data_IF_177684167955
#
_entry.id   IF_177684167955
#
_cell.length_a   1.000
_cell.length_b   1.000
_cell.length_c   1.000
_cell.angle_alpha   90.00
_cell.angle_beta   90.00
_cell.angle_gamma   90.00
#
_symmetry.space_group_name_H-M   'P 1'
#
loop_
_entity.id
_entity.type
_entity.pdbx_description
1 polymer ?
#
# COMPACT_ATOMS: atom_id res chain seq x y z
N UNK A 1 2.01 23.30 7.32
CA UNK A 1 2.50 24.09 6.34
C UNK A 1 1.36 24.26 5.48
N UNK A 2 1.69 23.03 4.10
CA UNK A 2 0.89 22.92 2.87
C UNK A 2 -0.52 23.51 2.92
N UNK A 3 -1.31 23.45 3.95
CA UNK A 3 -2.92 23.79 4.14
C UNK A 3 -2.85 25.26 4.06
N UNK A 4 -1.61 25.68 4.92
CA UNK A 4 -1.39 27.29 5.47
C UNK A 4 -1.41 27.98 3.58
N UNK A 5 0.49 27.55 2.95
CA UNK A 5 0.37 27.79 1.60
C UNK A 5 -0.56 27.84 0.35
N UNK A 6 -1.89 26.85 0.61
CA UNK A 6 -2.82 26.63 -0.71
C UNK A 6 -4.12 27.25 0.18
N UNK A 7 -4.17 28.05 1.42
CA UNK A 7 -4.97 29.10 1.62
C UNK A 7 -4.32 30.16 1.03
N UNK A 8 -3.25 30.84 1.05
CA UNK A 8 -2.98 31.98 1.03
C UNK A 8 -2.97 32.13 -0.57
N UNK A 9 -2.67 30.95 -1.50
CA UNK A 9 -3.18 30.75 -2.89
C UNK A 9 -4.26 30.88 -3.14
N UNK A 10 -5.29 31.31 -2.08
CA UNK A 10 -6.86 31.44 -2.48
C UNK A 10 -8.14 30.36 -1.84
N UNK A 11 -7.15 29.03 -1.65
CA UNK A 11 -7.80 28.13 -1.18
C UNK A 11 -9.09 27.46 -2.62
N UNK A 12 -9.07 25.95 -2.24
CA UNK A 12 -9.97 25.00 -2.98
C UNK A 12 -9.19 24.77 -4.36
N UNK A 13 -9.77 25.21 -5.80
CA UNK A 13 -9.31 25.03 -6.93
C UNK A 13 -8.08 25.71 -7.09
N UNK A 14 -8.35 27.47 -6.61
CA UNK A 14 -7.31 28.16 -6.64
C UNK A 14 -6.38 27.77 -6.44
N UNK A 15 -6.33 27.16 -4.69
CA UNK A 15 -4.80 27.00 -3.84
C UNK A 15 -4.16 26.16 -4.24
N UNK A 16 -4.59 24.99 -5.71
CA UNK A 16 -3.95 24.14 -6.47
C UNK A 16 -2.80 25.32 -7.33
N UNK A 17 -2.82 26.64 -7.62
CA UNK A 17 -1.50 27.39 -8.13
C UNK A 17 -0.36 27.16 -6.77
N UNK A 18 -0.51 27.10 -5.86
CA UNK A 18 0.60 27.49 -5.21
C UNK A 18 1.78 26.85 -5.38
N UNK A 19 2.90 27.19 -5.12
CA UNK A 19 4.68 26.95 -5.64
C UNK A 19 4.78 26.41 -4.13
N UNK A 20 5.16 25.38 -4.08
CA UNK A 20 5.71 24.71 -2.91
C UNK A 20 7.40 24.65 -2.87
N UNK A 21 7.88 24.93 -2.10
CA UNK A 21 9.30 24.89 -1.52
C UNK A 21 9.47 23.22 -1.84
N UNK A 22 8.56 22.16 -1.53
CA UNK A 22 8.61 21.13 -1.29
C UNK A 22 7.58 20.49 -1.44
N UNK A 23 6.60 19.37 -2.44
CA UNK A 23 6.10 18.70 -2.68
C UNK A 23 5.91 17.14 -2.95
N UNK A 24 5.62 16.37 -1.62
CA UNK A 24 5.53 15.26 -1.52
C UNK A 24 4.57 14.18 -1.66
N UNK A 25 3.44 14.89 -2.63
CA UNK A 25 2.04 14.35 -2.67
C UNK A 25 1.82 14.60 -4.12
N UNK A 26 0.65 14.08 -4.81
CA UNK A 26 -0.08 14.02 -5.69
C UNK A 26 -1.23 15.35 -5.97
N UNK A 27 -1.52 15.34 -7.26
CA UNK A 27 -2.83 16.11 -7.16
C UNK A 27 -3.95 15.97 -6.26
N UNK A 28 -4.90 14.62 -6.11
CA UNK A 28 -5.86 13.88 -5.60
C UNK A 28 -5.91 14.50 -4.01
N UNK A 29 -4.46 14.23 -3.28
CA UNK A 29 -4.05 14.74 -2.04
C UNK A 29 -4.61 15.97 -1.62
N UNK A 30 -3.57 16.58 -2.64
CA UNK A 30 -3.05 18.16 -2.74
C UNK A 30 -4.87 19.04 -2.50
N UNK A 31 -5.90 18.21 -3.46
CA UNK A 31 -7.43 18.32 -4.02
C UNK A 31 -7.49 18.54 -2.64
N UNK A 32 -7.49 17.76 -1.96
CA UNK A 32 -8.50 17.16 -0.53
C UNK A 32 -7.97 18.32 0.58
N UNK A 33 -6.76 18.33 0.59
CA UNK A 33 -5.96 19.53 1.19
C UNK A 33 -6.32 21.01 0.52
N UNK A 34 -6.60 21.43 -0.80
CA UNK A 34 -7.13 22.63 -1.02
C UNK A 34 -8.28 22.88 -0.35
N UNK A 35 -8.93 21.80 -0.42
CA UNK A 35 -10.74 21.87 0.09
C UNK A 35 -10.77 22.12 1.73
N UNK A 36 -9.59 21.92 2.15
CA UNK A 36 -9.89 21.90 3.60
C UNK A 36 -9.14 23.47 4.14
N UNK A 37 -8.26 23.66 3.04
CA UNK A 37 -8.07 25.46 3.17
C UNK A 37 -9.27 26.47 2.87
N UNK A 38 -10.10 26.09 2.56
CA UNK A 38 -11.30 27.00 2.52
C UNK A 38 -12.16 26.98 3.87
N UNK A 39 -12.20 26.66 5.26
CA UNK A 39 -12.29 26.06 6.19
C UNK A 39 -11.59 26.60 7.50
N UNK A 40 -11.04 28.13 7.18
CA UNK A 40 -10.22 28.48 8.21
C UNK A 40 -10.60 28.47 9.72
N UNK A 41 -12.17 28.59 10.02
CA UNK A 41 -12.53 28.11 11.50
C UNK A 41 -12.38 26.87 11.86
N UNK A 42 -12.31 26.12 11.13
CA UNK A 42 -11.75 24.33 11.75
C UNK A 42 -10.97 24.34 11.85
N UNK A 43 -10.26 23.33 12.68
CA UNK A 43 -8.93 22.94 13.00
C UNK A 43 -8.50 22.21 12.35
N UNK A 44 -7.24 22.47 11.20
CA UNK A 44 -6.96 22.06 10.20
C UNK A 44 -6.34 20.56 10.14
N UNK A 45 -5.81 20.13 11.51
CA UNK A 45 -5.51 18.99 11.69
C UNK A 45 -6.76 18.17 12.12
N UNK A 46 -7.87 17.98 12.86
CA UNK A 46 -8.74 17.59 12.55
C UNK A 46 -9.67 17.15 11.58
N UNK A 47 -9.54 17.86 10.65
CA UNK A 47 -10.27 18.15 9.64
C UNK A 47 -9.50 16.77 8.66
N UNK A 48 -8.24 17.28 8.61
CA UNK A 48 -7.05 15.90 7.83
C UNK A 48 -7.12 14.28 8.36
N UNK A 49 -7.81 14.60 9.66
CA UNK A 49 -7.75 13.07 10.53
C UNK A 49 -9.26 12.49 10.03
N UNK A 50 -10.43 13.67 10.37
CA UNK A 50 -11.38 13.02 9.46
C UNK A 50 -11.80 12.33 8.61
N UNK A 51 -10.59 13.12 7.51
CA UNK A 51 -10.43 12.35 6.05
C UNK A 51 -9.87 11.15 6.19
N UNK A 52 -8.79 11.00 6.63
CA UNK A 52 -8.26 9.58 7.32
C UNK A 52 -9.42 8.67 8.05
N UNK A 53 -10.17 8.71 8.72
CA UNK A 53 -10.79 8.45 9.44
C UNK A 53 -12.12 7.93 8.70
N UNK A 54 -12.57 8.75 7.73
CA UNK A 54 -13.53 8.33 6.53
C UNK A 54 -13.40 7.83 5.85
N UNK A 55 -12.07 7.58 5.32
CA UNK A 55 -11.24 6.12 4.61
C UNK A 55 -10.76 4.81 5.06
N UNK A 56 -10.41 5.08 6.72
CA UNK A 56 -10.88 3.87 7.61
C UNK A 56 -12.01 3.45 7.37
N UNK A 57 -13.18 3.44 7.35
CA UNK A 57 -14.68 3.35 7.36
C UNK A 57 -14.53 2.76 5.87
N UNK A 58 -14.79 3.32 4.71
CA UNK A 58 -14.11 2.83 3.26
C UNK A 58 -13.16 1.81 3.14
N UNK A 59 -12.53 1.34 3.51
CA UNK A 59 -11.38 0.09 3.74
C UNK A 59 -12.13 -0.63 4.42
N UNK A 60 -12.67 -0.32 5.72
CA UNK A 60 -13.50 -1.56 6.52
C UNK A 60 -14.80 -1.82 5.49
N UNK A 61 -14.87 -1.17 4.78
CA UNK A 61 -16.39 -2.08 4.29
C UNK A 61 -15.95 -3.01 2.67
N UNK A 62 -15.03 -2.35 1.95
CA UNK A 62 -14.31 -3.29 1.21
C UNK A 62 -13.62 -4.68 1.88
N UNK A 63 -13.21 -4.63 3.03
CA UNK A 63 -12.67 -5.81 3.95
C UNK A 63 -14.29 -6.43 4.09
N UNK A 64 -15.15 -6.09 4.82
CA UNK A 64 -16.69 -6.38 5.47
C UNK A 64 -17.16 -7.10 3.34
N UNK A 65 -16.76 -6.80 2.18
CA UNK A 65 -17.25 -6.69 1.58
C UNK A 65 -16.50 -8.43 0.57
N UNK A 66 -15.49 -8.22 1.25
CA UNK A 66 -14.47 -9.55 0.49
C UNK A 66 -14.84 -10.62 1.31
N UNK A 67 -15.18 -10.29 2.77
CA UNK A 67 -15.35 -11.15 3.52
C UNK A 67 -16.56 -12.01 3.67
N UNK A 68 -18.05 -11.15 3.01
CA UNK A 68 -18.95 -11.58 2.72
C UNK A 68 -18.84 -12.50 1.75
N UNK A 69 -18.44 -12.15 0.67
CA UNK A 69 -18.15 -12.65 -0.39
C UNK A 69 -17.84 -14.30 -0.54
N UNK A 70 -16.65 -14.05 0.29
CA UNK A 70 -16.14 -15.38 0.83
C UNK A 70 -16.44 -16.54 1.26
N UNK A 71 -17.26 -15.92 2.84
CA UNK A 71 -17.86 -16.25 3.65
C UNK A 71 -19.45 -16.47 4.10
N UNK A 72 -20.07 -15.85 2.96
CA UNK A 72 -21.42 -15.73 2.82
C UNK A 72 -22.42 -15.93 4.07
N UNK A 73 -21.17 -14.92 5.11
CA UNK A 73 -22.00 -14.73 6.30
C UNK A 73 -21.66 -13.46 6.45
N UNK A 74 -22.91 -12.57 7.27
CA UNK A 74 -22.74 -11.33 7.57
C UNK A 74 -21.41 -10.87 8.82
N UNK A 75 -22.18 -11.88 9.48
CA UNK A 75 -21.22 -11.83 10.82
C UNK A 75 -19.77 -11.83 10.68
N UNK A 76 -19.70 -12.00 9.52
CA UNK A 76 -18.08 -12.36 9.63
C UNK A 76 -17.26 -11.36 8.78
N UNK A 77 -18.24 -11.07 7.60
CA UNK A 77 -18.43 -9.83 7.05
C UNK A 77 -17.85 -8.50 8.43
N UNK A 78 -18.74 -8.29 9.25
CA UNK A 78 -18.90 -7.27 10.08
C UNK A 78 -17.59 -8.13 11.03
N UNK A 79 -17.42 -8.77 11.51
CA UNK A 79 -16.25 -9.11 11.95
C UNK A 79 -15.08 -8.90 11.21
N UNK A 80 -14.82 -9.05 10.34
CA UNK A 80 -14.02 -8.25 9.35
C UNK A 80 -13.48 -6.75 9.18
N UNK A 81 -15.10 -5.99 8.93
CA UNK A 81 -14.95 -4.38 9.53
C UNK A 81 -14.65 -4.20 10.79
N UNK A 82 -14.94 -4.83 11.55
CA UNK A 82 -14.43 -4.14 13.07
C UNK A 82 -13.19 -4.33 13.47
N UNK A 83 -12.25 -5.38 12.95
CA UNK A 83 -11.40 -6.04 12.77
C UNK A 83 -10.18 -5.13 12.42
N UNK A 84 -10.36 -4.58 11.23
CA UNK A 84 -9.80 -3.91 10.44
C UNK A 84 -9.67 -1.91 11.23
N UNK A 85 -10.42 -1.70 11.65
CA UNK A 85 -10.66 -0.44 12.13
C UNK A 85 -10.17 -0.81 13.65
N UNK A 86 -9.93 -1.56 14.35
CA UNK A 86 -9.04 -1.89 15.66
C UNK A 86 -7.85 -2.56 15.23
N UNK A 87 -7.05 -2.46 14.06
CA UNK A 87 -5.74 -2.15 13.50
C UNK A 87 -5.28 -1.84 14.15
N UNK A 88 -4.17 -1.65 15.25
CA UNK A 88 -3.14 -0.82 15.75
C UNK A 88 -2.46 0.38 14.76
N UNK A 89 -2.00 -0.12 13.40
CA UNK A 89 -1.45 0.57 12.36
C UNK A 89 -2.13 1.59 11.82
N UNK A 90 -3.23 0.96 11.63
CA UNK A 90 -4.37 1.71 11.23
C UNK A 90 -4.98 3.31 11.83
N UNK A 91 -5.15 2.79 13.30
CA UNK A 91 -5.29 3.66 14.14
C UNK A 91 -4.60 4.87 14.21
N UNK A 92 -3.08 4.49 14.56
CA UNK A 92 -2.32 5.34 14.43
C UNK A 92 -1.70 6.24 12.98
N UNK A 93 -1.85 5.45 12.51
CA UNK A 93 -1.76 6.34 10.82
C UNK A 93 -2.81 7.37 10.76
N UNK A 94 -4.18 6.97 10.77
CA UNK A 94 -5.13 8.08 10.28
C UNK A 94 -5.55 8.84 11.60
N UNK A 95 -6.10 8.34 12.58
CA UNK A 95 -6.90 8.85 13.42
C UNK A 95 -5.76 9.70 14.62
N UNK A 96 -4.51 9.09 14.74
CA UNK A 96 -3.52 9.89 15.83
C UNK A 96 -2.50 10.59 15.03
N UNK A 97 -2.20 10.62 13.57
CA UNK A 97 -0.73 10.93 13.32
C UNK A 97 -1.59 11.95 12.00
N UNK A 98 -3.00 11.78 11.23
CA UNK A 98 -3.49 11.96 10.16
C UNK A 98 -2.48 12.03 8.77
N UNK A 99 -1.90 10.64 8.74
CA UNK A 99 -1.24 10.22 7.50
C UNK A 99 -2.23 9.96 6.70
N UNK A 100 -2.11 9.47 5.41
CA UNK A 100 -3.46 9.11 4.71
C UNK A 100 -3.21 8.31 3.48
N UNK A 101 -2.09 6.94 4.63
CA UNK A 101 -2.28 5.90 3.99
C UNK A 101 -3.04 4.91 3.18
N UNK A 102 -4.07 5.06 4.50
CA UNK A 102 -5.50 4.11 4.46
C UNK A 102 -5.99 4.83 3.30
N UNK A 103 -5.76 6.06 2.51
CA UNK A 103 -6.74 6.70 1.08
C UNK A 103 -6.27 5.65 0.24
N UNK A 104 -5.05 5.05 -0.36
CA UNK A 104 -4.62 4.59 -1.52
C UNK A 104 -4.59 2.83 -1.17
N UNK A 105 -4.61 2.62 -0.01
CA UNK A 105 -5.22 1.32 0.64
C UNK A 105 -6.16 0.76 0.52
N UNK A 106 -7.24 1.89 1.11
CA UNK A 106 -8.52 1.53 0.93
C UNK A 106 -9.17 1.23 -0.77
N UNK A 107 -8.83 2.02 -2.00
CA UNK A 107 -8.83 1.72 -3.27
C UNK A 107 -8.28 0.34 -3.78
N UNK A 108 -7.51 0.37 -3.19
CA UNK A 108 -6.05 -0.96 -3.21
C UNK A 108 -6.92 -2.50 -2.85
N UNK A 109 -8.19 -2.42 -1.79
CA UNK A 109 -8.91 -3.43 -1.24
C UNK A 109 -10.11 -3.31 -2.11
N UNK A 110 -10.68 -1.94 -2.85
CA UNK A 110 -11.77 -2.46 -4.01
C UNK A 110 -11.42 -2.78 -4.95
N UNK A 111 -9.99 -2.61 -5.46
CA UNK A 111 -9.22 -3.24 -6.70
C UNK A 111 -9.27 -5.07 -6.12
N UNK A 112 -8.61 -5.52 -5.18
CA UNK A 112 -8.91 -6.81 -5.10
C UNK A 112 -10.16 -7.64 -4.82
N UNK A 113 -10.96 -6.61 -4.39
CA UNK A 113 -12.34 -6.93 -4.55
C UNK A 113 -13.07 -7.07 -6.07
N UNK A 114 -12.89 -6.51 -6.74
CA UNK A 114 -13.47 -6.15 -8.58
C UNK A 114 -12.27 -7.88 -8.67
N UNK A 115 -11.27 -7.80 -8.33
CA UNK A 115 -10.37 -9.20 -9.26
C UNK A 115 -11.11 -10.17 -8.44
N UNK A 116 -11.29 -10.70 -7.17
CA UNK A 116 -12.34 -11.22 -6.31
C UNK A 116 -13.41 -12.04 -7.24
N UNK A 117 -13.94 -10.96 -7.90
CA UNK A 117 -15.44 -10.89 -8.59
C UNK A 117 -15.06 -10.85 -10.05
N UNK A 118 -13.81 -11.22 -10.16
CA UNK A 118 -13.40 -11.59 -12.12
C UNK A 118 -14.01 -10.26 -12.67
N UNK A 119 -13.85 -9.14 -12.09
CA UNK A 119 -14.42 -7.94 -13.00
C UNK A 119 -13.29 -6.57 -12.81
N UNK A 120 -11.63 -7.46 -14.13
CA UNK A 120 -10.44 -6.66 -14.10
C UNK A 120 -10.18 -5.64 -14.27
N UNK A 121 -11.45 -4.72 -15.27
CA UNK A 121 -11.68 -3.19 -15.66
C UNK A 121 -11.39 -2.83 -14.53
N UNK A 122 -12.80 -3.25 -13.35
CA UNK A 122 -13.13 -2.47 -12.27
C UNK A 122 -11.95 -2.36 -11.49
N UNK A 123 -11.83 -3.70 -11.29
CA UNK A 123 -10.38 -3.78 -10.49
C UNK A 123 -8.80 -2.68 -11.07
N UNK A 124 -8.26 -2.48 -12.26
CA UNK A 124 -7.77 -1.86 -12.63
C UNK A 124 -8.20 -0.39 -12.46
N UNK A 125 -9.31 0.19 -12.50
CA UNK A 125 -9.57 1.37 -12.91
C UNK A 125 -9.69 1.60 -11.21
N UNK A 126 -9.87 1.09 -10.33
CA UNK A 126 -9.29 1.36 -8.91
C UNK A 126 -8.23 1.30 -8.43
N UNK A 127 -7.36 0.20 -8.60
CA UNK A 127 -5.93 0.33 -8.91
C UNK A 127 -5.30 2.08 -9.01
N UNK A 128 -5.94 2.15 -10.32
CA UNK A 128 -5.46 3.56 -10.73
C UNK A 128 -5.57 4.86 -10.08
N UNK A 129 -6.92 4.35 -9.15
CA UNK A 129 -7.31 5.67 -8.67
C UNK A 129 -5.95 5.28 -7.08
N UNK A 130 -5.68 4.75 -6.70
CA UNK A 130 -5.49 4.28 -5.90
C UNK A 130 -3.74 4.75 -6.11
N UNK A 131 -3.11 4.36 -7.84
CA UNK A 131 -1.82 4.86 -7.90
C UNK A 131 -1.92 6.45 -7.82
N UNK A 132 -3.25 6.71 -8.65
CA UNK A 132 -3.13 8.78 -8.53
C UNK A 132 -2.87 9.26 -6.71
N UNK A 133 -3.43 8.70 -6.18
CA UNK A 133 -3.02 9.02 -4.85
C UNK A 133 -0.95 9.24 -3.87
N UNK A 134 -0.89 7.51 -4.17
CA UNK A 134 0.25 7.09 -3.89
C UNK A 134 1.04 6.39 -4.57
N UNK A 135 2.58 6.47 -4.40
CA UNK A 135 3.19 5.74 -5.71
C UNK A 135 3.71 4.52 -4.59
N UNK A 136 3.32 3.87 -3.45
CA UNK A 136 2.91 2.73 -2.79
C UNK A 136 2.57 1.81 -3.57
N UNK A 137 1.27 2.51 -4.22
CA UNK A 137 0.20 1.40 -4.79
C UNK A 137 1.22 0.57 -5.48
N UNK A 138 2.42 0.35 -6.16
CA UNK A 138 3.04 0.05 -6.78
C UNK A 138 3.75 -1.62 -5.92
N UNK A 139 4.15 -1.31 -4.98
CA UNK A 139 3.89 -2.83 -4.02
C UNK A 139 3.20 -4.11 -4.77
N UNK A 140 2.06 -3.58 -4.99
CA UNK A 140 1.05 -5.05 -5.89
C UNK A 140 1.23 -4.57 -7.06
N UNK A 141 1.87 -3.78 -7.87
CA UNK A 141 2.04 -4.21 -8.98
C UNK A 141 2.50 -5.77 -9.43
N UNK A 142 3.31 -6.13 -8.88
CA UNK A 142 4.20 -7.51 -9.49
C UNK A 142 3.05 -8.53 -9.45
N UNK A 143 1.10 -8.50 -8.58
CA UNK A 143 0.83 -9.53 -8.96
C UNK A 143 -0.24 -9.26 -9.98
N UNK A 144 -0.50 -7.96 -10.14
CA UNK A 144 -1.39 -7.26 -11.79
C UNK A 144 -0.46 -8.15 -12.93
N UNK A 145 0.66 -7.92 -13.02
CA UNK A 145 1.65 -8.66 -14.14
C UNK A 145 1.59 -10.42 -14.04
N UNK A 146 1.60 -11.04 -12.90
CA UNK A 146 1.22 -12.21 -13.20
C UNK A 146 -0.36 -12.69 -13.17
N UNK A 147 -1.10 -11.93 -13.02
CA UNK A 147 -2.81 -11.60 -13.52
C UNK A 147 -2.70 -11.98 -15.05
N UNK A 148 -1.90 -10.75 -15.34
CA UNK A 148 -1.45 -10.55 -16.70
C UNK A 148 -1.07 -11.84 -17.53
N UNK A 149 -0.30 -12.14 -16.99
CA UNK A 149 0.62 -13.44 -17.90
C UNK A 149 -0.50 -14.63 -17.92
N UNK A 150 -1.39 -15.07 -16.47
CA UNK A 150 -2.35 -16.18 -16.91
C UNK A 150 -3.41 -15.54 -17.43
N UNK A 151 -3.89 -14.41 -18.05
CA UNK A 151 -4.98 -14.27 -19.22
C UNK A 151 -5.98 -13.77 -17.84
N UNK A 152 -5.90 -13.43 -16.57
CA UNK A 152 -7.01 -12.44 -15.82
C UNK A 152 -7.13 -11.24 -16.14
N UNK A 153 -6.21 -10.77 -16.47
CA UNK A 153 -6.13 -9.22 -17.09
C UNK A 153 -5.81 -9.22 -18.37
N UNK A 154 -6.56 -8.09 -19.10
CA UNK A 154 -5.63 -8.13 -20.49
C UNK A 154 -4.66 -6.76 -20.69
N UNK A 155 -3.71 -6.59 -21.23
CA UNK A 155 -2.95 -5.54 -21.49
C UNK A 155 -3.78 -4.24 -21.39
N UNK A 156 -4.43 -3.88 -22.00
CA UNK A 156 -5.49 -2.76 -22.26
C UNK A 156 -5.93 -2.35 -20.67
N UNK A 157 -5.87 -3.17 -19.90
CA UNK A 157 -6.34 -2.26 -18.70
C UNK A 157 -5.47 -1.73 -17.78
N UNK A 158 -4.36 -1.77 -18.14
CA UNK A 158 -3.24 -1.06 -17.64
C UNK A 158 -2.96 0.06 -17.89
N UNK A 159 -3.76 0.41 -18.87
CA UNK A 159 -4.26 1.95 -18.95
C UNK A 159 -4.76 2.80 -18.26
N UNK A 160 -5.34 2.03 -17.64
CA UNK A 160 -6.41 2.60 -16.20
C UNK A 160 -5.28 3.20 -14.98
N UNK A 161 -4.23 2.82 -15.14
CA UNK A 161 -3.12 3.54 -14.56
C UNK A 161 -2.82 5.12 -14.40
N UNK A 162 -2.29 5.06 -15.99
CA UNK A 162 -2.28 6.45 -16.94
C UNK A 162 -3.23 7.27 -16.51
N UNK A 163 -4.36 6.64 -17.16
CA UNK A 163 -5.69 7.25 -17.58
C UNK A 163 -5.96 7.91 -15.88
N UNK A 164 -6.01 7.32 -14.99
CA UNK A 164 -6.62 7.89 -13.47
C UNK A 164 -6.02 8.50 -12.71
N UNK A 165 -4.43 8.52 -13.22
CA UNK A 165 -3.29 9.30 -12.65
C UNK A 165 -3.68 10.92 -13.40
N UNK A 166 -3.73 11.10 -14.80
CA UNK A 166 -4.21 12.15 -15.64
C UNK A 166 -5.36 12.64 -15.43
N UNK A 167 -6.47 11.68 -15.01
CA UNK A 167 -7.93 12.42 -14.30
C UNK A 167 -7.22 13.15 -12.75
N UNK A 168 -7.05 12.45 -12.29
CA UNK A 168 -6.76 12.78 -10.62
C UNK A 168 -5.41 14.61 -10.90
N UNK A 169 -5.01 14.60 -12.31
CA UNK A 169 -4.24 15.84 -11.84
C UNK A 169 -4.87 16.76 -12.90
N UNK A 170 -6.35 16.59 -12.83
CA UNK A 170 -7.30 17.88 -13.62
C UNK A 170 -7.13 19.02 -12.91
N UNK A 171 -8.14 18.60 -11.50
CA UNK A 171 -8.11 20.09 -10.58
C UNK A 171 -6.41 21.01 -10.55
N UNK A 172 -5.50 20.42 -10.43
CA UNK A 172 -4.28 21.40 -10.40
C UNK A 172 -4.12 22.24 -11.70
N UNK A 173 -4.49 21.46 -13.18
CA UNK A 173 -4.15 21.82 -14.14
C UNK A 173 -5.33 23.16 -14.39
N UNK A 174 -6.57 22.80 -14.19
CA UNK A 174 -7.70 23.94 -14.34
C UNK A 174 -6.56 25.07 -13.07
N UNK A 175 -6.20 24.93 -12.22
CA UNK A 175 -5.56 25.69 -11.37
C UNK A 175 -4.35 26.26 -12.02
N UNK A 176 -3.93 25.97 -13.30
CA UNK A 176 -2.88 26.51 -14.18
C UNK A 176 -1.08 25.82 -14.03
N UNK A 177 -1.72 24.86 -13.24
CA UNK A 177 0.13 24.21 -13.21
C UNK A 177 0.29 23.54 -14.28
N UNK A 178 1.18 23.32 -14.53
CA UNK A 178 2.16 22.43 -16.09
C UNK A 178 1.75 20.89 -15.73
N UNK A 179 1.59 20.38 -16.97
CA UNK A 179 1.32 18.61 -17.04
C UNK A 179 2.61 18.34 -16.69
N UNK A 180 3.62 18.51 -16.97
CA UNK A 180 4.84 18.13 -16.53
C UNK A 180 5.50 18.24 -15.49
N UNK A 181 5.04 19.71 -14.57
CA UNK A 181 5.18 19.62 -13.17
C UNK A 181 4.50 18.61 -11.98
N UNK A 182 3.61 18.27 -12.84
CA UNK A 182 2.09 16.99 -12.06
C UNK A 182 2.68 15.98 -12.36
N UNK A 183 3.04 15.18 -13.76
CA UNK A 183 3.85 14.05 -13.54
C UNK A 183 5.06 13.96 -12.86
N UNK A 184 6.28 14.63 -13.18
CA UNK A 184 7.49 14.92 -12.73
C UNK A 184 7.27 14.71 -11.12
N UNK A 185 6.18 14.84 -10.05
CA UNK A 185 6.35 14.24 -8.64
C UNK A 185 6.43 13.00 -8.36
N UNK A 186 6.32 11.74 -9.29
CA UNK A 186 6.54 10.58 -9.06
C UNK A 186 8.00 10.53 -9.31
N UNK A 187 8.71 11.09 -10.24
CA UNK A 187 9.83 10.60 -10.77
C UNK A 187 10.85 11.52 -9.41
N UNK A 188 10.33 12.36 -8.65
CA UNK A 188 11.44 13.25 -7.84
C UNK A 188 11.00 12.03 -6.56
N UNK A 189 9.60 11.62 -5.94
CA UNK A 189 9.69 10.79 -5.30
C UNK A 189 10.93 9.48 -5.65
N UNK A 190 10.43 8.76 -6.92
CA UNK A 190 11.52 8.01 -6.82
C UNK A 190 13.43 7.62 -6.84
N UNK A 191 13.94 8.91 -7.20
CA UNK A 191 15.01 9.45 -7.58
C UNK A 191 15.35 9.72 -5.61
N UNK A 192 14.50 9.51 -4.97
CA UNK A 192 15.25 9.53 -3.52
C UNK A 192 15.79 11.01 -3.23
N UNK A 193 15.73 12.10 -3.76
CA UNK A 193 15.73 13.22 -3.42
C UNK A 193 14.96 14.22 -2.15
N UNK A 194 14.33 13.12 -1.53
CA UNK A 194 13.40 13.43 -0.20
C UNK A 194 14.48 12.68 1.38
N UNK A 195 14.93 11.64 1.15
CA UNK A 195 15.81 11.13 2.21
C UNK A 195 16.91 10.06 2.25
N UNK A 196 17.40 11.06 1.55
CA UNK A 196 18.84 10.37 0.97
C UNK A 196 19.54 9.43 1.96
N UNK A 197 19.29 9.87 3.41
CA UNK A 197 20.61 9.84 4.93
C UNK A 197 20.23 8.10 5.42
N UNK A 198 19.27 7.30 5.21
CA UNK A 198 18.72 6.46 5.61
C UNK A 198 18.17 5.07 5.00
N UNK A 199 19.14 3.90 5.28
CA UNK A 199 18.51 2.79 4.17
C UNK A 199 16.91 1.89 4.55
N UNK A 200 16.81 2.47 5.82
CA UNK A 200 15.45 2.03 6.35
C UNK A 200 14.98 3.05 7.64
N UNK A 201 13.96 3.52 7.56
CA UNK A 201 13.14 4.71 8.36
C UNK A 201 12.49 3.96 9.47
N UNK A 202 12.95 3.16 10.41
CA UNK A 202 12.67 2.65 11.47
C UNK A 202 11.40 1.41 11.12
N UNK A 203 11.30 1.10 9.61
CA UNK A 203 10.78 -0.06 9.25
C UNK A 203 11.34 -1.26 9.49
N UNK A 204 11.29 -2.54 10.17
CA UNK A 204 12.01 -3.53 10.17
C UNK A 204 12.29 -4.68 8.78
N UNK A 205 12.90 -4.20 8.43
CA UNK A 205 13.92 -4.68 7.19
C UNK A 205 14.89 -5.12 7.25
N UNK A 206 15.43 -5.83 6.30
CA UNK A 206 17.01 -6.64 6.10
C UNK A 206 17.54 -5.35 6.27
N UNK A 207 17.79 -3.92 5.94
CA UNK A 207 18.67 -3.39 6.69
C UNK A 207 18.88 -2.83 7.90
N UNK A 208 17.50 -3.49 8.59
CA UNK A 208 17.93 -3.01 10.49
C UNK A 208 19.46 -4.68 10.56
N UNK A 209 19.21 -5.37 10.29
CA UNK A 209 20.73 -6.56 10.43
C UNK A 209 22.37 -6.55 9.86
N UNK A 210 22.04 -5.25 8.61
CA UNK A 210 23.28 -4.52 8.23
C UNK A 210 23.77 -3.19 8.54
N UNK A 211 22.83 -2.72 8.88
CA UNK A 211 22.94 -1.15 9.62
C UNK A 211 22.18 -0.14 8.75
N UNK A 212 21.63 0.81 9.47
CA UNK A 212 20.79 1.73 8.81
C UNK A 212 21.21 3.36 8.58
N UNK A 213 23.09 3.27 8.81
CA UNK A 213 23.68 4.28 8.94
C UNK A 213 23.57 5.22 7.53
N UNK A 214 24.43 6.39 7.18
CA UNK A 214 24.16 6.83 6.17
C UNK A 214 25.38 6.92 4.75
N UNK A 215 26.56 6.09 5.90
CA UNK A 215 27.66 5.37 4.90
C UNK A 215 27.19 4.47 4.36
N UNK A 216 26.02 3.63 4.05
CA UNK A 216 25.15 2.38 3.35
C UNK A 216 24.66 3.04 2.35
N UNK A 217 24.26 4.03 2.52
CA UNK A 217 23.60 4.69 1.30
C UNK A 217 24.00 3.85 -0.03
N UNK A 218 25.23 3.97 -0.60
CA UNK A 218 25.92 3.07 -1.66
C UNK A 218 25.28 2.14 -2.24
N UNK A 219 24.91 1.54 -1.04
CA UNK A 219 23.75 0.47 -1.07
C UNK A 219 22.33 0.28 -1.79
N UNK A 220 21.76 1.35 -1.61
CA UNK A 220 20.59 1.90 -1.56
C UNK A 220 20.43 1.39 -3.01
N UNK A 221 21.16 1.48 -4.55
CA UNK A 221 20.94 0.85 -5.74
C UNK A 221 21.17 -0.65 -5.74
N UNK A 222 22.00 -1.29 -4.86
CA UNK A 222 22.41 -2.59 -4.92
C UNK A 222 20.66 -3.37 -4.19
N UNK A 223 20.28 -2.71 -3.05
CA UNK A 223 18.77 -2.90 -2.07
C UNK A 223 17.87 -3.18 -3.59
N UNK A 224 17.92 -1.86 -4.41
CA UNK A 224 16.21 -2.04 -5.59
C UNK A 224 17.12 -3.37 -6.49
N UNK A 225 18.01 -3.58 -6.94
CA UNK A 225 18.37 -4.60 -7.75
C UNK A 225 18.05 -6.09 -6.89
N UNK A 226 18.56 -5.90 -6.13
CA UNK A 226 18.30 -7.08 -4.87
C UNK A 226 16.38 -7.20 -4.38
N UNK A 227 15.77 -6.32 -4.95
CA UNK A 227 14.17 -6.30 -4.57
C UNK A 227 13.33 -6.41 -6.24
N UNK A 228 14.54 -6.40 -7.14
CA UNK A 228 13.72 -6.74 -8.21
C UNK A 228 14.12 -7.88 -9.04
N UNK A 229 15.41 -8.13 -8.58
CA UNK A 229 15.78 -10.31 -8.20
C UNK A 229 14.90 -10.98 -7.95
N UNK A 230 14.39 -10.67 -6.38
CA UNK A 230 13.43 -11.24 -5.97
C UNK A 230 12.12 -11.24 -6.08
N UNK A 231 11.72 -10.17 -6.41
CA UNK A 231 10.47 -9.97 -7.67
C UNK A 231 10.25 -10.59 -8.58
N UNK A 232 11.28 -10.93 -9.49
CA UNK A 232 11.66 -12.01 -10.95
C UNK A 232 11.47 -13.02 -10.67
N UNK A 233 11.66 -13.20 -9.36
CA UNK A 233 11.64 -14.96 -9.33
C UNK A 233 10.54 -15.13 -8.96
N UNK A 234 10.10 -14.57 -7.69
CA UNK A 234 8.66 -14.87 -7.34
C UNK A 234 7.53 -15.20 -8.76
N UNK A 235 7.66 -13.71 -9.55
CA UNK A 235 6.68 -13.45 -11.00
C UNK A 235 6.56 -15.23 -11.43
N UNK A 236 8.18 -15.15 -11.71
CA UNK A 236 8.72 -17.15 -12.59
C UNK A 236 7.97 -17.22 -11.87
N UNK A 237 8.41 -17.57 -10.74
CA UNK A 237 7.51 -18.79 -10.23
C UNK A 237 6.05 -19.21 -10.30
N UNK A 238 5.24 -17.92 -10.07
CA UNK A 238 4.53 -18.12 -10.10
C UNK A 238 3.53 -17.68 -11.38
N UNK A 239 4.25 -17.16 -12.35
CA UNK A 239 3.72 -16.76 -13.70
C UNK A 239 3.89 -18.44 -14.63
N UNK A 240 5.13 -19.33 -14.60
CA UNK A 240 5.18 -20.42 -15.06
C UNK A 240 4.64 -21.77 -14.76
N UNK A 241 3.74 -21.90 -13.45
CA UNK A 241 3.33 -23.34 -12.98
C UNK A 241 1.90 -23.58 -13.32
N UNK A 242 1.35 -24.50 -13.78
CA UNK A 242 -0.13 -24.51 -14.24
C UNK A 242 -0.84 -24.99 -13.00
N UNK A 243 -1.86 -23.82 -12.64
CA UNK A 243 -2.32 -24.32 -11.49
C UNK A 243 -3.89 -23.03 -11.06
N UNK A 244 -4.97 -23.92 -10.65
CA UNK A 244 -6.03 -23.21 -10.62
C UNK A 244 -5.72 -21.32 -9.53
N UNK A 245 -6.02 -20.40 -10.07
CA UNK A 245 -5.91 -19.25 -9.37
C UNK A 245 -7.13 -19.01 -8.61
N UNK A 246 -6.97 -19.46 -7.06
CA UNK A 246 -8.61 -19.20 -6.47
C UNK A 246 -7.95 -18.08 -5.78
N UNK A 247 -9.14 -17.44 -4.99
CA UNK A 247 -9.14 -16.41 -3.86
C UNK A 247 -8.53 -16.39 -3.22
N UNK A 248 -7.80 -17.30 -2.27
CA UNK A 248 -6.87 -17.75 -1.09
C UNK A 248 -5.55 -17.17 -1.95
N UNK A 249 -5.18 -17.91 -2.87
CA UNK A 249 -3.98 -18.21 -3.35
C UNK A 249 -3.93 -16.65 -3.87
N UNK A 250 -4.52 -15.85 -4.66
CA UNK A 250 -4.07 -14.43 -5.34
C UNK A 250 -3.77 -13.58 -4.31
N UNK A 251 -4.99 -13.45 -3.06
CA UNK A 251 -4.70 -13.26 -1.65
C UNK A 251 -3.17 -13.13 -0.98
N UNK A 252 -2.63 -14.47 -0.96
CA UNK A 252 -1.41 -15.19 -0.56
C UNK A 252 0.04 -14.39 -1.11
N UNK A 253 -0.62 -14.39 -2.73
CA UNK A 253 0.66 -14.03 -3.58
C UNK A 253 0.38 -12.31 -3.33
N UNK A 254 -0.37 -11.81 -3.62
CA UNK A 254 -0.28 -10.40 -3.58
C UNK A 254 0.00 -9.92 -2.16
N UNK A 255 -0.01 -10.65 -0.68
CA UNK A 255 0.10 -10.38 0.08
C UNK A 255 2.14 -10.81 -0.22
N UNK A 256 2.54 -11.59 -0.30
CA UNK A 256 4.18 -11.87 -0.40
C UNK A 256 4.59 -11.12 -1.26
N UNK A 257 4.01 -10.91 -2.49
CA UNK A 257 5.03 -10.15 -2.92
C UNK A 257 4.88 -8.39 -2.18
N UNK A 258 4.24 -8.11 -1.72
CA UNK A 258 4.20 -6.70 -0.70
C UNK A 258 5.20 -7.08 0.36
N UNK A 259 5.14 -7.47 0.39
CA UNK A 259 6.12 -7.96 2.23
C UNK A 259 7.28 -8.48 0.99
N UNK A 260 7.64 -8.82 0.04
CA UNK A 260 9.14 -8.67 -0.25
C UNK A 260 9.34 -7.60 -0.53
N UNK A 261 8.83 -6.67 -1.13
CA UNK A 261 8.92 -5.16 -1.43
C UNK A 261 9.28 -4.49 -0.47
N UNK A 262 8.19 -3.89 0.76
CA UNK A 262 8.82 -3.76 2.16
C UNK A 262 10.30 -4.39 2.84
N UNK A 263 10.52 -5.38 2.75
CA UNK A 263 11.24 -5.83 3.44
C UNK A 263 12.76 -5.84 2.65
N UNK A 264 12.82 -5.64 1.15
CA UNK A 264 14.15 -5.34 0.12
C UNK A 264 14.60 -4.39 0.32
N UNK A 265 13.53 -3.32 -0.11
CA UNK A 265 13.45 -1.93 -1.15
C UNK A 265 14.10 -1.48 0.08
N UNK A 266 15.28 -0.36 -0.01
CA UNK A 266 15.82 0.70 0.63
C UNK A 266 14.67 1.79 0.85
N UNK A 267 14.79 2.38 1.89
CA UNK A 267 14.00 3.84 2.13
C UNK A 267 12.78 3.45 2.70
N UNK A 268 12.74 2.43 3.09
CA UNK A 268 11.01 2.16 3.81
C UNK A 268 10.45 2.61 4.94
N UNK A 269 9.38 2.95 5.17
CA UNK A 269 9.15 3.89 6.34
C UNK A 269 8.54 2.90 7.18
N UNK A 270 8.31 3.47 8.63
CA UNK A 270 7.36 2.62 9.74
C UNK A 270 6.24 2.34 9.33
N UNK A 271 5.37 2.80 8.30
CA UNK A 271 4.10 3.35 7.75
C UNK A 271 3.81 2.42 6.36
N UNK A 272 5.17 1.96 5.47
CA UNK A 272 4.56 1.66 4.29
C UNK A 272 4.11 0.12 4.55
N UNK A 273 4.12 -0.22 5.51
CA UNK A 273 3.28 -2.06 5.72
C UNK A 273 2.24 -2.20 5.74
N UNK A 274 1.43 -0.75 5.91
CA UNK A 274 -0.48 -1.10 6.13
C UNK A 274 -1.00 -1.57 5.19
N UNK A 275 -0.59 -1.90 3.84
CA UNK A 275 -1.11 -2.70 2.81
C UNK A 275 -0.68 -4.01 3.02
N UNK A 276 -0.04 -5.21 3.43
CA UNK A 276 0.54 -5.90 3.85
C UNK A 276 -0.84 -6.23 5.61
N UNK A 277 -0.12 -5.06 6.70
CA UNK A 277 -1.76 -5.34 7.74
C UNK A 277 -3.12 -5.62 7.20
N UNK A 278 -3.31 -4.54 6.37
CA UNK A 278 -4.68 -4.89 5.99
C UNK A 278 -5.16 -5.80 5.50
N UNK A 279 -3.98 -6.83 4.66
CA UNK A 279 -4.51 -7.91 3.16
C UNK A 279 -4.44 -9.07 4.77
N UNK A 280 -3.73 -9.07 5.49
CA UNK A 280 -3.28 -9.95 6.56
C UNK A 280 -4.41 -10.13 6.87
N UNK A 281 -5.50 -9.17 8.16
CA UNK A 281 -7.01 -8.88 8.31
C UNK A 281 -8.16 -9.66 7.33
N UNK A 282 -7.27 -9.45 5.58
CA UNK A 282 -8.76 -10.13 4.73
C UNK A 282 -8.50 -11.59 4.98
N UNK A 283 -6.89 -12.16 5.06
CA UNK A 283 -6.22 -13.35 5.07
C UNK A 283 -7.18 -14.16 5.99
N UNK A 284 -7.00 -13.76 7.00
CA UNK A 284 -7.51 -14.47 8.02
C UNK A 284 -9.08 -14.89 7.73
N UNK A 285 -9.97 -14.99 7.16
CA UNK A 285 -11.15 -14.60 7.04
C UNK A 285 -11.23 -16.19 5.69
N UNK A 286 -10.38 -16.38 4.92
CA UNK A 286 -10.00 -17.08 4.17
C UNK A 286 -9.19 -18.74 4.57
N UNK A 287 -8.60 -18.47 5.72
CA UNK A 287 -8.12 -19.29 6.77
C UNK A 287 -7.66 -19.16 7.83
N UNK A 288 -8.93 -19.53 8.38
CA UNK A 288 -9.06 -19.09 10.21
C UNK A 288 -7.61 -19.72 11.30
N UNK A 289 -6.80 -20.68 11.09
CA UNK A 289 -5.88 -21.32 11.23
C UNK A 289 -4.35 -20.45 10.90
N UNK A 290 -4.59 -19.42 10.32
CA UNK A 290 -3.37 -18.40 10.32
C UNK A 290 -3.56 -16.93 10.62
N UNK A 291 -4.39 -17.14 11.95
CA UNK A 291 -4.71 -15.75 12.70
C UNK A 291 -3.39 -15.32 13.23
N UNK A 292 -2.23 -16.10 13.40
CA UNK A 292 -1.03 -15.37 13.88
C UNK A 292 -0.38 -14.52 12.62
N UNK A 293 -0.20 -14.65 11.41
CA UNK A 293 0.03 -13.55 10.56
C UNK A 293 -0.36 -12.50 10.75
N UNK A 294 -2.04 -11.74 10.60
CA UNK A 294 -1.96 -10.71 11.33
C UNK A 294 -1.62 -10.23 12.41
N UNK A 295 -1.81 -10.70 13.18
CA UNK A 295 -0.92 -10.21 14.79
C UNK A 295 -0.07 -10.03 14.75
N UNK A 296 1.11 -11.03 14.17
CA UNK A 296 2.29 -10.52 13.93
C UNK A 296 2.88 -10.50 12.68
N UNK A 297 2.76 -9.85 11.61
CA UNK A 297 2.81 -8.85 11.11
C UNK A 297 2.70 -7.03 11.51
N UNK A 298 1.18 -6.93 12.08
CA UNK A 298 0.72 -6.19 12.45
C UNK A 298 1.80 -5.45 13.77
N UNK A 299 2.48 -6.45 14.53
CA UNK A 299 3.71 -5.95 15.68
C UNK A 299 4.76 -6.07 15.08
N UNK A 300 4.76 -6.25 13.96
CA UNK A 300 5.84 -5.96 13.00
C UNK A 300 6.28 -4.55 12.94
N UNK A 301 5.34 -4.22 12.25
CA UNK A 301 4.92 -3.05 11.61
C UNK A 301 4.49 -1.99 12.75
N UNK A 302 4.09 -2.37 13.46
CA UNK A 302 2.98 -1.55 14.84
C UNK A 302 4.46 -1.07 15.39
N UNK A 303 6.09 -1.88 15.57
CA UNK A 303 6.72 -1.35 16.48
C UNK A 303 7.99 -0.25 15.93
N UNK A 304 7.61 -0.27 13.57
CA UNK A 304 8.45 0.92 13.46
C UNK A 304 7.58 2.18 13.34
N UNK A 305 6.28 2.51 13.94
CA UNK A 305 5.59 3.76 14.65
C UNK A 305 5.71 3.54 16.31
N UNK A 306 6.16 2.79 17.05
CA UNK A 306 6.12 3.58 18.47
C UNK A 306 8.14 3.68 18.29
N UNK A 307 8.56 3.22 17.61
CA UNK A 307 9.99 3.66 17.53
C UNK A 307 9.69 5.12 17.36
N UNK A 308 9.26 5.32 15.89
CA UNK A 308 9.40 6.72 15.41
C UNK A 308 8.41 7.61 16.09
N UNK A 309 7.44 7.15 16.59
CA UNK A 309 6.31 8.37 17.70
C UNK A 309 6.63 8.13 18.71
N UNK A 310 7.00 7.34 19.81
CA UNK A 310 7.55 7.56 21.16
C UNK A 310 8.88 7.55 21.24
N UNK A 311 9.81 7.12 20.29
CA UNK A 311 10.89 7.39 20.93
C UNK A 311 11.36 6.14 21.27
N UNK A 312 10.57 4.82 21.22
CA UNK A 312 10.42 3.61 22.44
C UNK A 312 10.82 2.69 21.96
N UNK A 313 12.58 1.81 21.78
CA UNK A 313 12.56 0.54 21.61
C UNK A 313 13.30 -0.52 22.60
N UNK A 314 12.20 -0.70 23.10
CA UNK A 314 12.38 -1.45 24.29
C UNK A 314 12.78 -2.84 23.66
N UNK A 315 12.62 -3.13 22.44
CA UNK A 315 12.76 -4.81 21.57
C UNK A 315 13.83 -4.03 20.66
N UNK A 316 15.11 -4.11 20.40
CA UNK A 316 15.66 -3.64 18.86
C UNK A 316 15.29 -4.53 17.65
N UNK A 317 15.28 -3.57 16.79
CA UNK A 317 14.11 -3.45 15.35
C UNK A 317 14.82 -4.53 14.92
N UNK A 318 15.79 -5.27 15.00
CA UNK A 318 16.46 -6.60 14.36
C UNK A 318 15.79 -7.83 14.65
N UNK A 319 15.21 -7.68 16.11
CA UNK A 319 14.28 -9.03 16.55
C UNK A 319 13.37 -8.89 15.83
N UNK A 320 12.37 -7.44 15.35
CA UNK A 320 11.03 -7.64 14.25
C UNK A 320 11.40 -7.96 13.05
N UNK A 321 12.72 -7.47 12.47
CA UNK A 321 13.04 -7.85 11.20
C UNK A 321 13.13 -9.48 10.92
N UNK A 322 13.72 -10.44 12.09
CA UNK A 322 13.74 -11.31 11.34
C UNK A 322 12.42 -12.17 11.99
N UNK A 323 11.85 -12.22 13.23
CA UNK A 323 9.99 -12.18 13.06
C UNK A 323 9.59 -12.01 11.56
N UNK A 324 9.45 -10.88 11.28
CA UNK A 324 9.12 -10.51 9.80
C UNK A 324 9.70 -12.03 8.74
N UNK A 325 10.94 -11.76 8.45
CA UNK A 325 11.85 -12.68 7.72
C UNK A 325 10.53 -14.15 7.32
N UNK A 326 10.45 -14.39 9.68
CA UNK A 326 10.26 -15.81 9.50
C UNK A 326 9.12 -15.63 8.72
N UNK A 327 7.48 -15.17 8.80
CA UNK A 327 6.98 -14.85 8.71
C UNK A 327 6.57 -14.98 6.73
N UNK A 328 7.20 -13.97 6.21
CA UNK A 328 7.31 -14.31 4.93
C UNK A 328 7.79 -15.07 4.50
N UNK A 329 8.40 -16.47 5.13
CA UNK A 329 8.63 -17.55 4.63
C UNK A 329 7.90 -18.96 4.60
N UNK A 330 7.53 -18.47 5.85
CA UNK A 330 6.00 -19.55 5.98
C UNK A 330 4.88 -18.83 4.74
N UNK A 331 4.65 -17.43 4.66
CA UNK A 331 3.45 -17.53 3.79
C UNK A 331 4.39 -17.52 2.51
N UNK A 332 5.36 -17.29 1.75
CA UNK A 332 6.05 -18.13 0.61
C UNK A 332 5.63 -19.47 0.85
N UNK A 333 6.13 -20.18 1.69
CA UNK A 333 5.82 -21.93 1.79
C UNK A 333 3.91 -21.89 1.55
N UNK A 334 3.23 -21.33 2.24
CA UNK A 334 2.24 -20.89 1.95
C UNK A 334 0.79 -21.05 0.84
N UNK A 335 2.08 -20.29 -0.11
CA UNK A 335 1.61 -20.11 -1.38
C UNK A 335 2.28 -20.94 -2.33
N UNK A 336 3.71 -22.15 -2.17
CA UNK A 336 3.89 -22.98 -2.78
C UNK A 336 2.73 -24.04 -2.63
N UNK A 337 2.43 -24.34 -1.68
CA UNK A 337 1.45 -25.48 -1.17
C UNK A 337 0.11 -24.76 -1.81
N UNK A 338 -0.11 -24.11 -2.13
CA UNK A 338 -1.84 -23.58 -2.61
C UNK A 338 -1.45 -23.92 -3.94
N UNK A 339 -0.14 -23.59 -4.61
CA UNK A 339 -0.36 -24.00 -6.00
C UNK A 339 -0.11 -25.39 -6.28
N UNK A 340 0.77 -26.12 -5.59
CA UNK A 340 0.63 -27.66 -5.58
C UNK A 340 -0.71 -28.07 -5.13
N UNK A 341 -1.67 -27.65 -4.48
CA UNK A 341 -3.47 -27.99 -3.84
C UNK A 341 -4.16 -28.01 -5.21
N UNK A 342 -3.80 -26.75 -6.17
CA UNK A 342 -4.55 -26.29 -7.54
C UNK A 342 -3.89 -26.29 -8.47
N UNK A 343 -3.32 -27.79 -8.66
CA UNK A 343 -2.65 -28.23 -9.78
C UNK A 343 -3.60 -28.82 -10.82
N UNK A 344 -3.88 -28.56 -12.31
CA UNK A 344 -4.20 -28.77 -13.19
C UNK A 344 -3.84 -29.86 -13.55
N UNK A 345 -4.46 -30.87 -13.51
CA UNK A 345 -4.20 -31.73 -13.88
C UNK A 345 -4.13 -31.81 -15.47
N UNK A 346 -2.90 -31.50 -16.12
CA UNK A 346 -2.33 -31.48 -17.75
C UNK A 346 -2.88 -32.89 -18.26
N UNK A 347 -3.97 -32.99 -18.87
CA UNK A 347 -4.39 -34.23 -19.68
C UNK A 347 -3.30 -34.82 -20.62
N UNK A 348 -3.06 -36.32 -20.66
CA UNK A 348 -1.75 -36.52 -21.36
C UNK A 348 -2.08 -36.68 -22.58
#
# INVERSE_FOLDING_TARGET
PWVATLREAGGGIKGLSAEFEYVDYTTPYLTILSFISICPFLNTLLLMKLVSIFFDFVAAFAVMAIVYDRTKNMTYGILGYGALLMVPTVLTNGAMWAQCDIIFTSFVLWSLYFMLKDKPAWSMAFYGIAFAFKLQTLFLAPLYVILWMKGKVKLKHFLFLPLMYVIGMIPSLLAGKSFWELISVYFFQANGQMDIYALSHKFPNIYQLIGTDSFLFEYADAGIWVTLGALMILMYCFARKQYEMNACLLLRMGMLLTMTVVFFLPHMHERYAILVDVMAIVYVFFDFRKLYIPVLTILCSFAGYTVYLAQNNIIPMYVYTILFLLLMLDHARACVKGMQDGKIAVGE
#
